data_IF_141156552305
#
_entry.id   IF_141156552305
#
_cell.length_a   1.000
_cell.length_b   1.000
_cell.length_c   1.000
_cell.angle_alpha   90.00
_cell.angle_beta   90.00
_cell.angle_gamma   90.00
#
_symmetry.space_group_name_H-M   'P 1'
#
loop_
_entity.id
_entity.type
_entity.pdbx_description
1 polymer ?
#
# COMPACT_ATOMS: atom_id res chain seq x y z
N UNK A 1 6.29 27.24 7.88
CA UNK A 1 5.05 27.81 7.58
C UNK A 1 4.10 26.86 8.17
N UNK A 2 4.37 25.67 7.33
CA UNK A 2 3.19 24.51 7.68
C UNK A 2 3.23 24.44 9.52
N UNK A 3 3.87 24.39 10.14
CA UNK A 3 4.30 23.77 11.87
C UNK A 3 2.86 24.53 12.22
N UNK A 4 2.59 26.00 12.40
CA UNK A 4 1.85 27.01 12.84
C UNK A 4 -0.15 26.44 12.52
N UNK A 5 -0.35 25.79 10.75
CA UNK A 5 -1.50 25.05 11.38
C UNK A 5 -1.69 23.74 11.98
N UNK A 6 -0.45 23.04 11.56
CA UNK A 6 -0.64 21.48 12.51
C UNK A 6 -0.70 21.64 13.89
N UNK A 7 -0.19 22.27 14.82
CA UNK A 7 -0.94 22.49 15.98
C UNK A 7 -2.60 23.12 16.04
N UNK A 8 -3.22 23.51 15.27
CA UNK A 8 -4.20 23.83 15.06
C UNK A 8 -5.45 22.80 14.25
N UNK A 9 -4.89 21.74 14.07
CA UNK A 9 -5.45 20.23 13.90
C UNK A 9 -5.53 19.60 14.93
N UNK A 10 -6.13 19.51 15.67
CA UNK A 10 -6.30 18.34 16.96
C UNK A 10 -6.00 16.94 16.09
N UNK A 11 -5.12 16.10 15.79
CA UNK A 11 -4.24 15.22 15.25
C UNK A 11 -5.73 13.66 16.26
N UNK A 12 -5.88 14.44 17.30
CA UNK A 12 -6.81 13.08 17.72
C UNK A 12 -8.01 13.29 17.21
N UNK A 13 -8.86 14.69 17.66
CA UNK A 13 -10.08 14.60 16.81
C UNK A 13 -9.94 14.52 15.30
N UNK A 14 -9.28 14.84 14.40
CA UNK A 14 -8.92 14.08 13.02
C UNK A 14 -9.09 12.49 13.19
N UNK A 15 -8.35 11.75 13.86
CA UNK A 15 -8.52 10.53 13.79
C UNK A 15 -9.90 9.83 14.57
N UNK A 16 -10.45 10.61 15.23
CA UNK A 16 -12.12 10.00 16.06
C UNK A 16 -13.04 10.29 14.65
N UNK A 17 -13.07 11.47 14.05
CA UNK A 17 -13.71 11.55 13.14
C UNK A 17 -13.43 10.74 12.02
N UNK A 18 -12.13 10.29 11.79
CA UNK A 18 -11.89 9.32 10.54
C UNK A 18 -12.66 7.72 10.74
N UNK A 19 -12.65 7.23 12.02
CA UNK A 19 -13.27 6.17 12.36
C UNK A 19 -14.96 6.35 12.47
N UNK A 20 -15.22 7.11 13.27
CA UNK A 20 -16.71 7.76 12.87
C UNK A 20 -17.16 7.70 11.52
N UNK A 21 -16.63 8.16 10.36
CA UNK A 21 -16.78 8.16 9.12
C UNK A 21 -16.52 6.64 8.53
N UNK A 22 -16.31 5.51 9.28
CA UNK A 22 -16.46 4.13 8.61
C UNK A 22 -17.65 3.94 8.73
N UNK A 23 -18.38 4.59 10.11
CA UNK A 23 -19.73 3.44 10.17
C UNK A 23 -20.79 4.05 9.18
N UNK A 24 -20.57 4.92 8.81
CA UNK A 24 -21.41 5.33 7.62
C UNK A 24 -21.54 4.66 6.51
N UNK A 25 -22.31 3.42 6.61
CA UNK A 25 -22.73 2.55 5.52
C UNK A 25 -22.81 3.86 4.03
N UNK A 26 -21.91 3.57 3.22
CA UNK A 26 -21.58 4.09 1.96
C UNK A 26 -22.02 3.31 0.67
N UNK A 27 -22.27 1.70 1.23
CA UNK A 27 -22.31 0.57 0.05
C UNK A 27 -23.57 1.15 -0.19
N UNK A 28 -24.52 1.44 0.23
CA UNK A 28 -26.17 1.61 -0.32
C UNK A 28 -25.84 2.90 -1.38
N UNK A 29 -24.78 3.55 -0.98
CA UNK A 29 -25.01 5.31 -1.52
C UNK A 29 -24.29 4.93 -3.41
N UNK A 30 -25.30 4.75 -4.42
CA UNK A 30 -25.01 5.05 -5.56
C UNK A 30 -23.66 6.27 -6.17
N UNK A 31 -22.85 6.00 -6.95
CA UNK A 31 -22.02 6.78 -7.39
C UNK A 31 -22.60 9.07 -7.55
N UNK A 32 -23.58 9.06 -7.62
CA UNK A 32 -24.52 10.31 -7.01
C UNK A 32 -24.44 10.70 -5.59
N UNK A 33 -25.04 9.49 -4.79
CA UNK A 33 -25.03 9.80 -3.31
C UNK A 33 -23.05 10.04 -2.99
N UNK A 34 -22.10 9.42 -3.13
CA UNK A 34 -20.54 9.81 -3.27
C UNK A 34 -20.30 11.38 -3.69
N UNK A 35 -20.73 11.52 -4.45
CA UNK A 35 -21.11 12.85 -5.76
C UNK A 35 -21.25 14.25 -4.32
N UNK A 36 -22.63 14.31 -3.95
CA UNK A 36 -23.13 14.59 -3.01
C UNK A 36 -22.41 15.27 -2.20
N UNK A 37 -22.23 13.94 -1.48
CA UNK A 37 -21.33 14.59 0.03
C UNK A 37 -19.86 14.64 -0.36
N UNK A 38 -19.44 14.54 -1.39
CA UNK A 38 -17.70 15.57 -1.81
C UNK A 38 -18.14 17.10 -2.25
N UNK A 39 -19.31 17.67 -2.19
CA UNK A 39 -19.98 19.04 -2.38
C UNK A 39 -20.22 19.97 -1.27
N UNK A 40 -20.13 19.31 -0.32
CA UNK A 40 -20.17 20.13 0.94
C UNK A 40 -18.75 20.05 2.10
N UNK A 41 -18.20 21.47 2.05
CA UNK A 41 -16.71 21.82 2.19
C UNK A 41 -16.61 21.18 3.37
N UNK A 42 -16.06 20.32 4.06
CA UNK A 42 -15.20 19.64 4.87
C UNK A 42 -14.59 18.48 4.45
N UNK A 43 -13.57 18.00 3.84
CA UNK A 43 -12.81 17.08 3.41
C UNK A 43 -13.26 15.85 3.71
N UNK A 44 -14.22 14.56 2.88
CA UNK A 44 -15.10 13.67 3.11
C UNK A 44 -13.63 12.61 2.98
N UNK A 45 -13.05 12.90 1.64
CA UNK A 45 -11.98 11.88 1.11
C UNK A 45 -11.04 11.93 1.91
N UNK A 46 -10.88 12.66 2.81
CA UNK A 46 -9.16 12.39 3.43
C UNK A 46 -10.05 11.93 4.88
N UNK A 47 -10.86 12.02 5.40
CA UNK A 47 -11.38 11.17 6.82
C UNK A 47 -11.52 9.77 6.36
N UNK A 48 -11.76 9.16 5.00
CA UNK A 48 -12.03 8.16 4.51
C UNK A 48 -10.38 7.59 4.20
N UNK A 49 -9.94 8.35 3.42
CA UNK A 49 -7.99 7.49 3.04
C UNK A 49 -7.60 7.53 4.48
N UNK A 50 -7.70 8.18 5.36
CA UNK A 50 -7.24 8.00 7.27
C UNK A 50 -8.20 6.70 7.56
N UNK A 51 -9.63 6.26 7.30
CA UNK A 51 -10.12 5.43 7.67
C UNK A 51 -9.43 3.95 7.40
N UNK A 52 -9.13 4.39 6.21
CA UNK A 52 -9.12 2.82 4.98
C UNK A 52 -7.38 2.65 5.83
N UNK A 53 -6.60 3.69 5.69
CA UNK A 53 -4.94 3.42 6.10
C UNK A 53 -4.71 2.91 7.36
N UNK A 54 -5.76 3.74 8.28
CA UNK A 54 -5.98 3.00 10.33
C UNK A 54 -6.51 1.67 9.90
N UNK A 55 -7.15 0.99 8.97
CA UNK A 55 -8.09 -0.16 9.23
C UNK A 55 -6.50 -1.28 8.67
N UNK A 56 -6.07 -0.89 7.91
CA UNK A 56 -4.84 -1.45 7.02
C UNK A 56 -3.62 -1.98 8.33
N UNK A 57 -3.57 -0.68 8.64
CA UNK A 57 -2.60 -0.77 10.04
C UNK A 57 -3.08 -1.57 10.98
N UNK A 58 -3.82 -1.60 11.16
CA UNK A 58 -4.78 -2.32 12.59
C UNK A 58 -5.18 -3.62 12.29
N UNK A 59 -4.95 -4.06 11.13
CA UNK A 59 -5.60 -5.58 10.73
C UNK A 59 -3.95 -6.21 10.43
N UNK A 60 -2.70 -5.75 10.94
CA UNK A 60 -1.41 -6.33 10.81
C UNK A 60 -0.57 -6.31 9.60
N UNK A 61 -1.47 -6.50 8.61
CA UNK A 61 -0.93 -6.47 7.18
C UNK A 61 -0.54 -5.51 6.56
N UNK A 62 -0.17 -4.51 6.59
CA UNK A 62 0.55 -3.57 6.94
C UNK A 62 2.47 -3.81 7.46
N UNK A 63 1.78 -4.53 8.51
CA UNK A 63 3.35 -4.65 9.07
C UNK A 63 4.00 -6.09 8.49
N UNK A 64 3.26 -7.15 7.88
CA UNK A 64 3.18 -8.08 7.32
C UNK A 64 4.43 -7.40 5.68
N UNK A 65 3.57 -6.68 4.98
CA UNK A 65 4.71 -5.91 3.73
C UNK A 65 6.08 -5.49 4.12
N UNK A 66 6.01 -4.52 5.26
CA UNK A 66 6.79 -4.59 5.62
C UNK A 66 8.28 -5.17 6.27
N UNK A 67 7.57 -6.38 6.76
CA UNK A 67 8.31 -7.45 6.82
C UNK A 67 8.84 -8.31 5.97
N UNK A 68 8.14 -8.08 4.82
CA UNK A 68 7.87 -8.99 3.39
C UNK A 68 7.64 -10.49 3.53
N UNK A 69 7.00 -10.45 4.36
CA UNK A 69 6.09 -11.98 4.97
C UNK A 69 4.81 -12.27 3.64
N UNK A 70 4.60 -11.63 2.57
CA UNK A 70 3.82 -11.32 1.29
C UNK A 70 4.62 -11.90 0.52
N UNK A 71 6.22 -11.58 0.28
CA UNK A 71 6.31 -11.95 -1.01
C UNK A 71 6.94 -13.51 -0.89
N UNK A 72 6.27 -14.35 -1.41
CA UNK A 72 6.25 -15.93 -2.12
C UNK A 72 7.88 -15.76 -2.50
N UNK A 73 8.55 -16.33 -1.56
CA UNK A 73 10.35 -16.53 -2.36
C UNK A 73 10.35 -17.40 -3.59
N UNK A 74 9.81 -16.97 -4.11
CA UNK A 74 9.92 -17.36 -6.04
C UNK A 74 11.47 -18.57 -5.94
N UNK A 75 11.29 -20.04 -5.24
CA UNK A 75 12.07 -20.86 -5.26
C UNK A 75 12.08 -20.94 -6.52
N UNK A 76 12.26 -20.38 -7.38
CA UNK A 76 12.75 -21.01 -8.86
C UNK A 76 14.42 -20.81 -8.63
N UNK A 77 14.85 -21.83 -8.13
CA UNK A 77 16.03 -21.88 -8.24
C UNK A 77 16.74 -22.03 -9.84
N UNK A 78 17.11 -21.24 -10.77
CA UNK A 78 17.60 -21.15 -12.23
C UNK A 78 18.74 -21.74 -12.21
N UNK A 79 19.25 -22.26 -13.17
CA UNK A 79 20.58 -22.71 -13.27
C UNK A 79 20.78 -22.10 -14.73
N UNK A 80 22.52 -21.23 -14.33
CA UNK A 80 22.80 -21.07 -15.92
C UNK A 80 23.12 -21.71 -16.37
N UNK A 81 22.22 -21.66 -18.25
CA UNK A 81 22.31 -22.52 -19.36
C UNK A 81 24.03 -23.00 -19.56
N UNK A 82 25.29 -21.96 -19.24
CA UNK A 82 26.09 -22.26 -19.77
C UNK A 82 26.89 -22.53 -18.66
N UNK A 83 26.91 -21.92 -17.02
CA UNK A 83 27.90 -22.54 -16.59
C UNK A 83 27.85 -23.49 -15.10
N UNK A 84 26.50 -23.81 -15.09
CA UNK A 84 25.17 -24.71 -14.26
C UNK A 84 25.61 -23.85 -12.33
N UNK A 85 25.87 -22.20 -12.55
CA UNK A 85 25.93 -21.22 -11.35
C UNK A 85 23.80 -21.63 -11.22
N UNK A 86 23.97 -21.89 -9.45
CA UNK A 86 22.59 -21.30 -9.49
C UNK A 86 22.27 -20.01 -9.06
N UNK A 87 21.31 -19.11 -9.80
CA UNK A 87 20.90 -17.40 -9.99
C UNK A 87 20.00 -17.69 -9.03
N UNK A 88 19.55 -16.15 -9.00
CA UNK A 88 18.02 -16.40 -7.70
C UNK A 88 16.84 -15.87 -8.43
N UNK A 89 16.95 -15.78 -9.86
CA UNK A 89 15.98 -15.58 -11.05
C UNK A 89 15.54 -14.28 -11.17
N UNK A 90 16.01 -13.13 -10.65
CA UNK A 90 16.35 -11.52 -11.41
C UNK A 90 17.04 -11.31 -11.72
N UNK A 91 18.40 -12.06 -12.43
CA UNK A 91 19.39 -11.69 -13.04
C UNK A 91 19.27 -11.82 -14.44
N UNK A 92 19.71 -10.40 -15.01
CA UNK A 92 19.63 -10.23 -16.47
C UNK A 92 21.00 -11.02 -16.90
N UNK A 93 22.09 -10.98 -16.50
CA UNK A 93 23.40 -11.65 -16.51
C UNK A 93 23.67 -12.46 -15.30
N UNK A 94 24.40 -13.80 -15.95
CA UNK A 94 25.34 -14.48 -14.69
C UNK A 94 26.51 -13.92 -14.55
N UNK A 95 26.42 -13.74 -13.05
CA UNK A 95 27.38 -13.25 -12.24
C UNK A 95 28.67 -13.98 -12.44
N UNK A 96 28.21 -15.35 -12.72
CA UNK A 96 29.82 -16.16 -12.64
C UNK A 96 30.71 -15.80 -14.34
N UNK A 97 29.48 -15.82 -14.65
CA UNK A 97 30.58 -16.20 -16.39
C UNK A 97 30.05 -14.86 -17.67
N UNK A 98 29.33 -14.67 -16.98
CA UNK A 98 28.50 -13.19 -17.71
C UNK A 98 27.43 -14.04 -18.97
N UNK A 99 27.43 -14.60 -19.28
CA UNK A 99 26.22 -14.90 -20.09
C UNK A 99 24.64 -14.49 -19.74
N UNK A 100 24.08 -14.17 -21.02
CA UNK A 100 22.97 -13.22 -21.17
C UNK A 100 22.01 -14.30 -20.71
N UNK A 101 21.13 -13.98 -19.62
CA UNK A 101 20.33 -14.98 -18.81
C UNK A 101 18.66 -14.50 -19.79
N UNK A 102 18.94 -13.00 -20.20
CA UNK A 102 17.62 -13.37 -21.10
C UNK A 102 17.58 -14.24 -22.36
N UNK A 103 16.42 -14.57 -22.73
CA UNK A 103 16.13 -15.05 -23.95
C UNK A 103 14.81 -15.29 -24.26
N UNK A 104 14.08 -14.36 -24.43
CA UNK A 104 12.54 -14.51 -25.33
C UNK A 104 13.11 -14.67 -26.60
#
# INVERSE_FOLDING_TARGET
>A
MLKKFFDRIERDEFLEKAREFSDYDHDSLDRIGKALLCMGSNHPMTFRRASEILEWVESGTYSEVIERRTSEKLETAFKCPECGTTLSGDENFCGMCGSKLWCR
#
